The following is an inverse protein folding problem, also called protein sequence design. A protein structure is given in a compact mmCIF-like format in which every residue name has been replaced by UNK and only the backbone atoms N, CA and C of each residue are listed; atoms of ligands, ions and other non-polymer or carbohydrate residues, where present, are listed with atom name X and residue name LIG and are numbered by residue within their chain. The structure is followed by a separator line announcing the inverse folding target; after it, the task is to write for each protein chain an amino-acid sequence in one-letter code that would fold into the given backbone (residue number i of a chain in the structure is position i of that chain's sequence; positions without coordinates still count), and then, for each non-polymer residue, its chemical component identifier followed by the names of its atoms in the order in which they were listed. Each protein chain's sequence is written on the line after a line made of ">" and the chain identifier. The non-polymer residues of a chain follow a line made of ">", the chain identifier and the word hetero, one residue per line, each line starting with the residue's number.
data_IF_378898350472
#
_entry.id   IF_378898350472
#
_cell.length_a   1.000
_cell.length_b   1.000
_cell.length_c   1.000
_cell.angle_alpha   90.00
_cell.angle_beta   90.00
_cell.angle_gamma   90.00
#
_symmetry.space_group_name_H-M   'P 1'
#
loop_
_entity.id
_entity.type
_entity.pdbx_description
1 polymer ?
#
# COMPACT_ATOMS: atom_id res chain seq x y z
N UNK A 1 -38.08 -0.82 -18.79
CA UNK A 1 -36.84 0.41 -18.61
C UNK A 1 -37.17 0.44 -17.28
N UNK A 2 -38.16 1.26 -16.89
CA UNK A 2 -38.63 1.45 -15.38
C UNK A 2 -38.24 0.51 -13.84
N UNK A 3 -38.66 -0.86 -14.65
CA UNK A 3 -38.19 -2.08 -13.38
C UNK A 3 -36.72 -2.55 -13.17
N UNK A 4 -36.07 -2.00 -14.06
CA UNK A 4 -34.45 -1.96 -14.18
C UNK A 4 -34.00 -1.10 -13.48
N UNK A 5 -34.30 0.35 -13.53
CA UNK A 5 -34.10 1.62 -12.68
C UNK A 5 -34.27 1.25 -11.10
N UNK A 6 -35.33 1.21 -11.30
CA UNK A 6 -36.20 0.90 -9.35
C UNK A 6 -35.02 -0.41 -8.85
N UNK A 7 -34.79 -1.31 -9.75
CA UNK A 7 -34.13 -2.29 -9.51
C UNK A 7 -32.46 -2.04 -8.85
N UNK A 8 -31.99 -1.27 -9.90
CA UNK A 8 -30.65 -0.14 -9.78
C UNK A 8 -30.88 0.21 -8.34
N UNK A 9 -31.51 1.33 -8.30
CA UNK A 9 -31.81 2.13 -7.24
C UNK A 9 -31.52 1.48 -5.87
N UNK A 10 -32.43 0.63 -5.84
CA UNK A 10 -32.48 -0.09 -4.74
C UNK A 10 -31.67 -0.84 -4.05
N UNK A 11 -30.54 -1.35 -5.11
CA UNK A 11 -29.55 -2.17 -4.60
C UNK A 11 -28.59 -1.26 -4.35
N UNK A 12 -28.10 0.35 -4.86
CA UNK A 12 -27.17 0.61 -4.27
C UNK A 12 -27.80 1.48 -2.86
N UNK A 13 -28.92 1.86 -2.43
CA UNK A 13 -29.66 2.44 -1.84
C UNK A 13 -29.72 0.98 -0.50
N UNK A 14 -29.65 -0.47 -0.80
CA UNK A 14 -29.65 -0.92 0.20
C UNK A 14 -27.92 -1.30 0.51
N UNK A 15 -27.19 -1.37 -0.75
CA UNK A 15 -25.47 -0.78 -0.16
C UNK A 15 -25.05 0.36 0.89
N UNK A 16 -26.04 1.13 0.07
CA UNK A 16 -25.71 2.15 1.63
C UNK A 16 -25.81 1.84 3.07
N UNK A 17 -26.63 0.99 3.37
CA UNK A 17 -27.87 0.49 4.45
C UNK A 17 -27.04 -0.69 5.17
N UNK A 18 -26.15 -1.53 4.43
CA UNK A 18 -25.43 -2.35 4.75
C UNK A 18 -23.98 -2.28 4.81
N UNK A 19 -23.46 -1.14 4.37
CA UNK A 19 -21.71 -1.08 4.07
C UNK A 19 -20.95 -1.91 3.06
N UNK A 20 -19.89 -1.58 2.86
CA UNK A 20 -19.03 -2.44 2.02
C UNK A 20 -18.49 -3.36 2.90
N UNK A 21 -18.60 -4.60 2.07
CA UNK A 21 -17.90 -5.72 2.24
C UNK A 21 -16.81 -6.39 1.50
N UNK A 22 -15.84 -7.59 1.99
CA UNK A 22 -14.86 -7.70 1.12
C UNK A 22 -15.42 -8.11 -0.30
N UNK A 23 -16.29 -8.89 -0.08
CA UNK A 23 -16.94 -9.58 -1.54
C UNK A 23 -16.83 -8.72 -2.92
N UNK A 24 -17.34 -7.06 -2.13
CA UNK A 24 -17.40 -5.84 -3.01
C UNK A 24 -15.83 -5.33 -3.68
N UNK A 25 -15.03 -5.81 -3.10
CA UNK A 25 -13.67 -5.88 -3.49
C UNK A 25 -12.80 -7.22 -3.75
N UNK A 26 -13.85 -8.25 -4.09
CA UNK A 26 -13.07 -9.44 -4.52
C UNK A 26 -12.68 -9.30 -6.14
N UNK A 27 -11.50 -10.08 -6.43
CA UNK A 27 -11.17 -10.27 -7.83
C UNK A 27 -11.01 -11.57 -8.18
N UNK A 28 -12.17 -11.63 -9.06
CA UNK A 28 -12.60 -13.37 -9.49
C UNK A 28 -12.09 -13.71 -10.48
N UNK A 29 -11.34 -12.85 -11.41
CA UNK A 29 -10.53 -13.63 -12.17
C UNK A 29 -9.22 -12.52 -12.47
N UNK A 30 -7.68 -12.46 -13.02
CA UNK A 30 -7.15 -11.83 -13.40
C UNK A 30 -7.03 -12.05 -15.09
N UNK A 31 -6.99 -10.87 -15.61
CA UNK A 31 -6.19 -11.07 -17.21
C UNK A 31 -5.10 -12.27 -17.33
N UNK A 32 -4.97 -12.54 -18.00
CA UNK A 32 -3.92 -13.35 -18.86
C UNK A 32 -3.11 -13.90 -17.51
N UNK A 33 -3.70 -14.44 -16.59
CA UNK A 33 -3.34 -15.56 -15.87
C UNK A 33 -4.11 -16.72 -16.05
N UNK A 34 -3.04 -17.64 -16.64
CA UNK A 34 -3.82 -18.94 -17.22
C UNK A 34 -3.87 -20.03 -16.30
N UNK A 35 -3.29 -19.59 -14.83
CA UNK A 35 -3.18 -20.71 -13.96
C UNK A 35 -3.95 -20.50 -12.60
N UNK A 36 -4.55 -21.55 -11.54
CA UNK A 36 -5.47 -21.32 -10.32
C UNK A 36 -4.14 -20.88 -9.33
N UNK A 37 -5.00 -19.96 -8.96
CA UNK A 37 -4.33 -19.40 -7.69
C UNK A 37 -5.15 -20.03 -6.21
N UNK A 38 -4.32 -20.35 -5.06
CA UNK A 38 -5.21 -20.68 -3.59
C UNK A 38 -5.73 -19.54 -3.00
N UNK A 39 -5.39 -18.11 -3.09
CA UNK A 39 -5.30 -17.80 -2.34
C UNK A 39 -6.92 -16.28 -2.70
N UNK A 40 -7.37 -15.65 -1.78
CA UNK A 40 -8.17 -14.97 -2.25
C UNK A 40 -7.52 -13.13 -2.40
N UNK A 41 -7.49 -12.33 -3.51
CA UNK A 41 -7.25 -11.06 -3.81
C UNK A 41 -8.56 -9.86 -4.01
N UNK A 42 -8.36 -9.13 -3.82
CA UNK A 42 -9.23 -7.62 -3.41
C UNK A 42 -8.42 -6.58 -3.73
N UNK A 43 -9.31 -5.61 -4.97
CA UNK A 43 -8.97 -4.69 -5.07
C UNK A 43 -9.65 -3.74 -5.43
N UNK A 44 -9.58 -2.02 -4.94
CA UNK A 44 -10.64 -1.28 -5.33
C UNK A 44 -9.81 0.03 -4.59
N UNK A 45 -11.07 0.95 -4.60
CA UNK A 45 -11.20 2.10 -4.06
C UNK A 45 -11.98 2.38 -2.65
N UNK A 46 -11.15 2.93 -1.68
CA UNK A 46 -11.83 2.84 -0.40
C UNK A 46 -11.86 4.35 -0.29
N UNK A 47 -12.78 5.00 -0.22
CA UNK A 47 -13.51 6.12 0.04
C UNK A 47 -12.95 7.13 1.43
N UNK A 48 -12.44 7.39 1.83
CA UNK A 48 -12.03 8.04 2.82
C UNK A 48 -13.19 9.19 3.41
N UNK A 49 -14.15 9.61 3.12
CA UNK A 49 -15.13 10.33 3.59
C UNK A 49 -14.86 12.03 3.32
N UNK A 50 -15.08 12.93 4.53
CA UNK A 50 -14.66 14.00 4.01
C UNK A 50 -13.66 14.90 3.80
N UNK A 51 -12.31 13.73 4.02
CA UNK A 51 -10.95 13.97 3.86
C UNK A 51 -10.42 14.56 2.50
N UNK A 52 -10.82 15.83 2.07
CA UNK A 52 -10.87 16.27 0.85
C UNK A 52 -11.65 15.16 -0.46
N UNK A 53 -12.49 14.73 0.32
CA UNK A 53 -13.13 13.70 -1.10
C UNK A 53 -11.71 12.50 -1.58
N UNK A 54 -10.88 11.93 -0.73
CA UNK A 54 -10.16 11.14 -1.29
C UNK A 54 -10.84 9.81 -1.15
N UNK A 55 -9.79 8.95 -2.36
CA UNK A 55 -10.07 7.69 -2.41
C UNK A 55 -9.14 6.91 -2.99
N UNK A 56 -8.40 6.04 -2.02
CA UNK A 56 -7.25 5.05 -1.55
C UNK A 56 -7.34 3.68 -2.90
N UNK A 57 -6.73 3.85 -3.65
CA UNK A 57 -6.54 2.68 -4.32
C UNK A 57 -5.65 1.50 -3.72
N UNK A 58 -6.10 0.33 -3.06
CA UNK A 58 -5.05 -0.91 -2.88
C UNK A 58 -5.44 -1.89 -3.57
N UNK A 59 -4.29 -3.06 -3.23
CA UNK A 59 -4.50 -4.52 -3.69
C UNK A 59 -4.19 -5.16 -2.47
N UNK A 60 -4.49 -6.05 -2.20
CA UNK A 60 -4.95 -6.99 -0.89
C UNK A 60 -5.06 -8.71 -1.68
N UNK A 61 -3.55 -8.81 -0.99
CA UNK A 61 -3.69 -10.36 -1.14
C UNK A 61 -3.69 -11.37 0.01
N UNK A 62 -4.46 -12.36 0.21
CA UNK A 62 -4.61 -13.45 1.65
C UNK A 62 -2.94 -14.32 1.54
N UNK A 63 -2.41 -14.62 3.05
CA UNK A 63 -1.51 -15.48 2.69
C UNK A 63 -2.06 -16.89 2.14
N UNK A 64 -1.02 -17.68 1.27
CA UNK A 64 -0.92 -18.43 0.54
C UNK A 64 -1.26 -20.10 2.19
N UNK A 65 -1.09 -19.60 2.91
CA UNK A 65 -1.26 -20.99 3.96
C UNK A 65 -1.52 -20.10 5.30
N UNK A 66 -2.83 -20.46 5.86
CA UNK A 66 -3.76 -19.85 6.90
C UNK A 66 -4.03 -18.62 6.60
N UNK A 67 -4.81 -18.14 5.85
CA UNK A 67 -5.09 -16.82 5.87
C UNK A 67 -5.72 -15.58 7.06
N UNK A 68 -6.65 -16.35 8.12
CA UNK A 68 -7.33 -16.27 8.95
C UNK A 68 -6.33 -15.96 9.81
N UNK A 69 -5.32 -16.50 10.35
CA UNK A 69 -4.18 -16.20 11.60
C UNK A 69 -2.94 -16.19 10.67
N UNK A 70 -2.48 -15.90 9.91
CA UNK A 70 -1.33 -14.90 9.08
C UNK A 70 -2.11 -13.53 9.53
N UNK A 71 -0.39 -12.88 9.96
CA UNK A 71 -0.20 -11.38 9.78
C UNK A 71 -0.46 -10.87 8.90
N UNK A 72 -1.31 -9.46 9.52
CA UNK A 72 -1.52 -8.74 8.01
C UNK A 72 0.08 -7.65 7.98
N UNK A 73 0.30 -7.59 6.53
CA UNK A 73 1.50 -6.80 6.28
C UNK A 73 0.77 -5.63 5.19
N UNK A 74 0.78 -4.17 6.16
CA UNK A 74 0.94 -2.76 5.05
C UNK A 74 2.02 -3.25 4.28
N UNK A 75 2.43 -2.49 2.99
CA UNK A 75 3.51 -2.62 2.48
C UNK A 75 3.37 -1.16 1.41
N UNK A 76 4.00 -0.06 1.56
CA UNK A 76 4.69 1.32 1.33
C UNK A 76 5.63 1.26 0.57
N UNK A 77 5.25 1.58 -1.18
CA UNK A 77 6.97 1.95 -1.80
C UNK A 77 6.76 3.59 -2.01
N UNK A 78 8.48 3.87 -1.72
CA UNK A 78 8.47 5.73 -1.36
C UNK A 78 8.11 6.55 -2.28
N UNK A 79 9.87 7.24 -3.08
CA UNK A 79 9.35 8.00 -4.16
C UNK A 79 10.15 9.42 -3.52
N UNK A 80 9.29 10.28 -2.52
CA UNK A 80 7.90 10.02 -2.65
C UNK A 80 7.10 9.97 -4.00
N UNK A 81 5.97 9.14 -3.80
CA UNK A 81 5.05 9.35 -4.86
C UNK A 81 5.00 8.13 -5.84
N UNK A 82 5.63 6.47 -5.52
CA UNK A 82 6.09 5.80 -6.19
C UNK A 82 4.43 4.62 -5.67
N UNK A 83 4.04 4.04 -6.58
CA UNK A 83 3.16 3.27 -6.87
C UNK A 83 3.77 1.86 -6.23
N UNK A 84 2.88 1.71 -4.96
CA UNK A 84 3.08 0.31 -4.44
C UNK A 84 2.87 -0.95 -5.17
N UNK A 85 1.69 -1.15 -5.47
CA UNK A 85 0.98 -1.82 -6.89
C UNK A 85 2.39 -2.10 -7.88
N UNK A 86 2.93 -0.95 -8.84
CA UNK A 86 3.57 -1.05 -9.65
C UNK A 86 5.40 -1.52 -9.25
N UNK A 87 5.29 -1.12 -8.45
CA UNK A 87 6.79 -2.00 -7.82
C UNK A 87 6.50 -3.12 -7.01
N UNK A 88 6.03 -2.66 -5.83
CA UNK A 88 6.22 -3.52 -4.39
C UNK A 88 4.92 -5.29 -4.79
N UNK A 89 3.95 -5.21 -5.37
CA UNK A 89 3.16 -6.10 -6.03
C UNK A 89 3.49 -6.50 -7.16
N UNK A 90 4.01 -6.08 -8.04
CA UNK A 90 4.29 -6.29 -9.43
C UNK A 90 5.59 -6.98 -9.55
N UNK A 91 7.05 -6.38 -9.35
CA UNK A 91 8.09 -6.30 -9.38
C UNK A 91 9.12 -6.84 -8.40
N UNK A 92 8.64 -6.73 -6.83
CA UNK A 92 9.43 -6.97 -5.90
C UNK A 92 9.28 -8.57 -5.26
N UNK A 93 8.17 -8.32 -4.38
CA UNK A 93 7.61 -9.19 -3.78
C UNK A 93 5.91 -9.97 -3.47
N UNK A 94 5.20 -9.38 -4.42
CA UNK A 94 3.86 -9.58 -4.86
C UNK A 94 3.73 -11.25 -5.32
N UNK A 95 2.64 -11.45 -5.54
CA UNK A 95 2.30 -12.93 -5.82
C UNK A 95 2.27 -13.27 -7.51
N UNK A 96 2.75 -12.56 -7.93
CA UNK A 96 2.58 -12.26 -9.89
C UNK A 96 3.82 -11.36 -10.00
N UNK A 97 4.48 -11.94 -11.69
CA UNK A 97 5.35 -11.15 -12.45
C UNK A 97 4.45 -10.86 -13.81
N UNK A 98 4.11 -10.37 -14.43
CA UNK A 98 4.39 -9.82 -15.40
C UNK A 98 5.35 -10.38 -16.71
N UNK A 99 5.52 -11.57 -17.35
CA UNK A 99 6.38 -12.43 -18.38
C UNK A 99 7.06 -11.08 -19.30
N UNK A 100 7.68 -11.40 -19.67
CA UNK A 100 9.04 -10.54 -20.43
C UNK A 100 8.21 -9.55 -21.61
N UNK A 101 7.37 -10.75 -22.46
CA UNK A 101 6.75 -10.47 -23.53
C UNK A 101 5.50 -9.51 -23.18
N UNK A 102 5.13 -9.60 -21.79
CA UNK A 102 4.22 -8.65 -21.38
C UNK A 102 2.71 -8.92 -22.07
N UNK A 103 2.42 -10.52 -22.58
CA UNK A 103 1.62 -11.40 -22.61
C UNK A 103 1.09 -12.41 -21.79
N UNK A 104 1.14 -12.60 -20.75
CA UNK A 104 1.64 -13.59 -19.53
C UNK A 104 1.35 -13.07 -18.32
N UNK A 105 0.80 -13.75 -17.38
CA UNK A 105 1.15 -13.33 -15.60
C UNK A 105 1.67 -14.98 -15.68
N UNK A 106 2.76 -14.64 -14.54
CA UNK A 106 3.54 -15.65 -13.85
C UNK A 106 2.98 -15.83 -12.46
N UNK A 107 3.00 -17.02 -11.87
CA UNK A 107 3.03 -16.83 -10.36
C UNK A 107 4.71 -16.68 -10.01
N UNK A 108 5.05 -16.30 -8.57
CA UNK A 108 6.03 -15.52 -8.09
C UNK A 108 5.86 -16.47 -7.11
N UNK A 109 7.05 -17.66 -6.58
CA UNK A 109 7.24 -18.35 -5.87
C UNK A 109 7.64 -18.10 -4.74
N UNK A 110 8.37 -16.56 -4.59
CA UNK A 110 9.06 -16.68 -3.38
C UNK A 110 8.22 -14.78 -2.44
N UNK A 111 7.04 -14.86 -3.36
CA UNK A 111 6.30 -13.95 -2.73
C UNK A 111 5.82 -14.04 -0.98
N UNK A 112 5.82 -12.78 -0.51
CA UNK A 112 5.23 -12.51 0.73
C UNK A 112 4.12 -13.07 1.07
N UNK A 113 3.15 -13.13 0.32
CA UNK A 113 1.66 -13.74 0.51
C UNK A 113 2.22 -14.93 0.77
N UNK A 114 3.12 -15.96 1.18
CA UNK A 114 3.21 -17.51 1.35
C UNK A 114 3.32 -17.23 2.78
N UNK A 115 3.36 -16.26 3.78
CA UNK A 115 3.30 -16.06 5.27
C UNK A 115 2.60 -15.04 5.85
N UNK A 116 1.96 -14.29 4.96
CA UNK A 116 1.25 -13.29 5.35
C UNK A 116 0.00 -12.38 4.28
N UNK A 117 -0.83 -11.82 5.16
CA UNK A 117 -1.96 -11.03 4.22
C UNK A 117 -0.96 -9.55 4.25
N UNK A 118 -1.13 -9.63 2.41
CA UNK A 118 -0.25 -8.39 2.21
C UNK A 118 -1.37 -7.39 1.56
N UNK A 119 -1.23 -6.28 2.24
CA UNK A 119 -1.74 -5.10 1.33
C UNK A 119 -0.73 -4.40 1.04
N UNK A 120 -0.91 -3.86 -0.13
CA UNK A 120 -0.29 -3.05 -1.28
C UNK A 120 -0.89 -1.69 -1.51
N UNK A 121 -0.42 -0.55 -0.94
CA UNK A 121 -1.16 0.63 -0.75
C UNK A 121 -0.81 1.90 -1.50
N UNK A 122 -1.73 2.41 -2.72
CA UNK A 122 -1.09 3.35 -3.62
C UNK A 122 -1.26 4.78 -2.66
N UNK A 123 -0.32 5.34 -1.87
CA UNK A 123 -0.35 6.25 -1.62
C UNK A 123 0.65 7.95 -1.46
N UNK A 124 0.82 8.73 -1.34
CA UNK A 124 -0.48 9.51 -1.11
C UNK A 124 -1.27 9.68 -2.11
N UNK A 125 -2.33 10.47 -1.90
CA UNK A 125 -3.32 10.87 -3.55
C UNK A 125 -2.47 11.36 -4.49
N UNK A 126 -2.71 10.90 -5.87
CA UNK A 126 -2.97 11.02 -7.07
C UNK A 126 -1.45 9.99 -7.47
N UNK A 127 -1.35 9.01 -6.30
CA UNK A 127 -0.14 8.01 -6.68
C UNK A 127 -1.27 6.85 -7.23
N UNK A 128 -0.61 6.48 -8.84
CA UNK A 128 -1.13 5.47 -9.50
C UNK A 128 -2.40 6.00 -9.54
N UNK A 129 -3.28 4.79 -8.97
CA UNK A 129 -4.77 4.87 -9.04
C UNK A 129 -5.43 5.99 -8.07
N UNK A 130 -4.33 5.93 -6.87
CA UNK A 130 -5.39 6.73 -5.83
C UNK A 130 -5.80 8.78 -6.12
N UNK A 131 -6.86 9.04 -5.95
CA UNK A 131 -7.46 10.38 -6.27
C UNK A 131 -7.96 11.14 -5.02
N UNK A 132 -8.19 12.27 -5.31
CA UNK A 132 -9.13 13.31 -4.83
C UNK A 132 -10.01 14.00 -5.66
N UNK A 133 -11.58 14.37 -5.55
CA UNK A 133 -12.07 14.86 -6.11
C UNK A 133 -11.39 16.49 -6.00
N UNK A 134 -11.05 16.64 -5.03
CA UNK A 134 -11.07 18.15 -4.83
C UNK A 134 -9.22 18.24 -4.69
N UNK A 135 -8.65 19.47 -5.61
CA UNK A 135 -7.32 19.71 -5.94
C UNK A 135 -6.47 19.62 -4.57
N UNK A 136 -7.41 20.75 -3.45
CA UNK A 136 -6.51 20.21 -2.34
C UNK A 136 -5.82 19.02 -1.34
N UNK A 137 -6.59 17.70 -2.44
CA UNK A 137 -6.53 16.77 -1.34
C UNK A 137 -4.99 16.14 -2.03
N UNK A 138 -4.49 17.03 -3.34
CA UNK A 138 -3.08 16.36 -3.96
C UNK A 138 -1.96 17.05 -3.29
N UNK A 139 -2.54 17.94 -2.05
CA UNK A 139 -1.44 18.96 -1.39
C UNK A 139 -0.82 17.82 -0.19
N UNK A 140 0.41 17.30 -0.64
CA UNK A 140 0.95 16.64 0.25
C UNK A 140 2.02 16.60 1.12
N UNK A 141 1.88 16.07 2.45
CA UNK A 141 2.89 16.25 3.35
C UNK A 141 3.28 15.08 4.13
N UNK A 142 4.03 14.97 5.26
CA UNK A 142 4.45 13.44 5.99
C UNK A 142 3.36 13.37 6.94
N UNK A 143 2.85 14.51 7.94
CA UNK A 143 1.66 14.25 8.43
C UNK A 143 0.66 14.02 7.73
N UNK A 144 0.34 14.99 6.64
CA UNK A 144 -1.28 14.40 6.41
C UNK A 144 -0.82 12.82 5.18
N UNK A 145 -0.11 12.21 5.14
CA UNK A 145 -0.07 11.07 4.23
C UNK A 145 -0.06 10.03 5.48
N UNK A 146 0.48 9.93 7.11
CA UNK A 146 0.81 9.37 7.47
C UNK A 146 -0.70 9.22 8.15
N UNK A 147 -1.44 10.20 8.58
CA UNK A 147 -3.24 10.36 8.51
C UNK A 147 -4.33 9.68 7.43
N UNK A 148 -4.25 9.89 6.19
CA UNK A 148 -4.81 9.77 4.94
C UNK A 148 -4.91 8.18 4.72
N UNK A 149 -3.39 7.21 5.53
CA UNK A 149 -3.10 6.30 5.24
C UNK A 149 -3.55 5.57 6.56
N UNK A 150 -3.48 6.27 7.63
CA UNK A 150 -4.30 5.85 9.00
C UNK A 150 -5.64 5.55 8.95
N UNK A 151 -6.55 6.65 8.13
CA UNK A 151 -7.58 6.50 7.63
C UNK A 151 -8.13 5.19 7.15
N UNK A 152 -7.17 5.33 6.05
CA UNK A 152 -7.49 4.13 4.99
C UNK A 152 -7.16 2.74 6.05
N UNK A 153 -6.28 2.49 7.22
CA UNK A 153 -6.36 1.20 8.13
C UNK A 153 -7.72 1.11 8.41
N UNK A 154 -8.20 2.64 9.16
CA UNK A 154 -9.74 2.39 10.10
C UNK A 154 -10.47 1.47 8.90
N UNK A 155 -11.13 2.28 7.81
CA UNK A 155 -11.75 1.70 6.83
C UNK A 155 -11.09 0.74 6.08
N UNK A 156 -10.30 -0.28 6.33
CA UNK A 156 -9.47 -1.47 5.73
C UNK A 156 -10.40 -2.60 7.12
N UNK A 157 -9.44 -2.01 8.13
CA UNK A 157 -10.18 -3.25 8.87
C UNK A 157 -11.79 -3.17 9.32
N UNK A 158 -12.58 -2.07 9.51
CA UNK A 158 -13.95 -2.12 9.38
C UNK A 158 -14.86 -3.11 7.73
N UNK A 159 -14.17 -2.92 6.82
CA UNK A 159 -14.92 -4.06 6.16
C UNK A 159 -14.20 -5.40 5.79
N UNK A 160 -12.84 -5.53 6.23
CA UNK A 160 -12.15 -6.70 6.51
C UNK A 160 -11.86 -7.28 8.04
N UNK A 161 -13.67 -6.97 8.63
CA UNK A 161 -13.01 -7.65 10.06
C UNK A 161 -12.67 -8.67 10.30
N UNK A 162 -12.77 -9.71 9.68
CA UNK A 162 -12.27 -11.20 10.01
C UNK A 162 -10.62 -11.20 9.90
N UNK A 163 -9.85 -9.98 9.82
CA UNK A 163 -8.10 -9.86 9.92
C UNK A 163 -7.98 -8.75 11.60
N UNK A 164 -9.20 -8.16 12.05
CA UNK A 164 -8.78 -6.93 13.03
C UNK A 164 -8.29 -7.83 13.92
N UNK A 165 -8.08 -8.69 14.50
CA UNK A 165 -7.03 -9.61 15.36
C UNK A 165 -5.82 -10.14 15.31
N UNK A 166 -5.35 -9.88 13.33
CA UNK A 166 -4.45 -10.63 13.01
C UNK A 166 -3.32 -9.25 13.79
N UNK A 167 -1.83 -10.06 13.57
CA UNK A 167 -0.81 -9.60 14.63
C UNK A 167 -0.56 -8.53 12.48
N UNK A 168 -0.36 -7.10 13.05
CA UNK A 168 -0.39 -5.92 11.85
C UNK A 168 0.71 -5.65 11.89
N UNK A 169 1.82 -5.61 10.80
CA UNK A 169 2.50 -5.27 10.44
C UNK A 169 2.92 -3.55 9.31
N UNK A 170 3.15 -2.65 9.25
CA UNK A 170 4.04 -1.49 8.73
C UNK A 170 5.01 -1.68 8.31
N UNK A 171 5.17 -1.87 6.50
CA UNK A 171 6.78 -1.88 6.08
C UNK A 171 6.41 -1.30 4.49
N UNK A 172 7.62 -1.15 4.30
CA UNK A 172 7.72 0.14 3.22
C UNK A 172 9.54 0.24 3.19
N UNK A 173 9.66 0.88 2.23
CA UNK A 173 11.30 1.16 1.25
C UNK A 173 11.44 2.80 0.78
N UNK A 174 12.76 2.74 1.08
CA UNK A 174 13.07 4.40 0.10
C UNK A 174 12.05 5.08 1.17
N UNK A 175 11.63 6.37 0.24
CA UNK A 175 10.93 7.36 0.85
C UNK A 175 9.60 6.54 2.13
N UNK A 176 9.37 5.73 1.80
CA UNK A 176 8.63 4.35 2.79
C UNK A 176 9.29 4.63 4.34
N UNK A 177 10.66 5.00 4.49
CA UNK A 177 10.98 5.15 5.92
C UNK A 177 10.19 6.69 6.20
N UNK A 178 9.97 7.25 6.09
CA UNK A 178 8.94 8.62 6.70
C UNK A 178 7.57 8.15 6.71
N UNK A 179 7.09 7.48 5.94
CA UNK A 179 5.62 7.15 6.10
C UNK A 179 5.54 5.92 6.98
N UNK A 180 6.27 5.15 6.77
CA UNK A 180 6.47 3.72 7.93
C UNK A 180 6.04 4.13 9.59
N UNK A 181 7.16 5.08 9.96
CA UNK A 181 7.32 5.63 11.65
C UNK A 181 6.56 6.03 11.57
N UNK A 182 5.74 7.41 10.85
CA UNK A 182 5.02 8.46 11.49
C UNK A 182 3.73 7.52 11.75
N UNK A 183 3.23 6.89 10.29
CA UNK A 183 2.05 5.94 10.34
C UNK A 183 1.82 4.80 11.81
N UNK A 184 3.23 4.59 12.06
CA UNK A 184 3.12 3.74 13.08
C UNK A 184 3.01 4.48 14.59
N UNK A 185 3.84 5.59 15.03
CA UNK A 185 3.52 6.46 15.45
C UNK A 185 1.77 6.91 15.58
N UNK A 186 0.95 7.32 14.56
CA UNK A 186 0.10 7.20 14.58
C UNK A 186 -1.06 6.14 15.00
N UNK A 187 -0.48 4.92 14.56
CA UNK A 187 -1.32 3.90 15.15
C UNK A 187 -1.57 3.81 16.28
N UNK A 188 -0.28 3.79 17.46
CA UNK A 188 0.23 3.51 18.82
C UNK A 188 -0.74 4.57 19.35
N UNK A 189 -1.05 5.70 19.11
CA UNK A 189 -1.27 6.76 20.21
C UNK A 189 -2.71 7.86 19.55
N UNK A 190 -3.16 6.68 18.54
CA UNK A 190 -4.97 6.85 18.91
C UNK A 190 -5.45 5.62 19.77
N UNK A 191 -6.56 5.83 20.38
CA UNK A 191 -7.37 4.91 20.15
C UNK A 191 -7.96 4.00 19.21
N UNK A 192 -7.62 2.99 18.87
CA UNK A 192 -7.90 1.68 17.69
C UNK A 192 -7.94 0.36 18.60
N UNK A 193 -8.43 -0.33 17.47
CA UNK A 193 -8.59 -1.76 17.80
C UNK A 193 -7.43 -2.68 16.77
N UNK A 194 -6.41 -1.81 15.85
CA UNK A 194 -5.42 -2.61 15.15
C UNK A 194 -4.68 -3.36 15.97
N UNK A 195 -4.24 -4.28 16.25
CA UNK A 195 -3.23 -5.11 17.17
C UNK A 195 -1.97 -5.04 16.38
N UNK A 196 -1.03 -3.85 16.23
CA UNK A 196 -0.04 -3.64 15.73
C UNK A 196 1.05 -4.44 16.53
N UNK A 197 1.88 -5.26 16.14
CA UNK A 197 3.02 -5.63 16.23
C UNK A 197 4.45 -5.04 15.96
N UNK A 198 4.67 -3.87 15.12
CA UNK A 198 5.69 -3.58 14.82
C UNK A 198 5.72 -3.07 13.46
N UNK A 199 6.80 -2.43 13.10
CA UNK A 199 7.33 -2.25 11.52
C UNK A 199 8.72 -2.43 11.07
N UNK A 200 8.90 -2.50 9.81
CA UNK A 200 10.15 -2.52 9.18
C UNK A 200 10.08 -1.69 7.88
N UNK A 201 11.03 -0.77 7.97
CA UNK A 201 11.82 -0.24 6.69
C UNK A 201 13.13 -0.56 5.67
N UNK A 202 13.08 -0.91 4.70
CA UNK A 202 13.33 -0.99 3.87
C UNK A 202 14.58 -0.23 3.25
N UNK A 203 16.01 0.35 2.88
CA UNK A 203 16.61 0.86 2.23
C UNK A 203 16.31 2.42 2.33
N UNK A 204 16.72 2.86 3.70
CA UNK A 204 15.97 4.12 3.89
C UNK A 204 17.18 4.98 4.75
N UNK A 205 16.59 6.16 4.98
CA UNK A 205 17.01 7.95 5.19
C UNK A 205 16.94 8.23 6.34
N UNK A 206 17.53 7.32 7.53
CA UNK A 206 17.00 7.87 9.03
C UNK A 206 17.56 9.51 9.39
N UNK A 207 18.37 10.32 8.83
CA UNK A 207 19.06 11.43 9.50
C UNK A 207 19.14 12.30 8.64
N UNK A 208 19.03 13.43 9.12
CA UNK A 208 19.49 15.05 8.50
C UNK A 208 20.05 15.44 7.60
N UNK A 209 19.32 15.65 6.19
CA UNK A 209 20.63 15.68 5.03
C UNK A 209 21.84 15.53 4.77
N UNK A 210 22.55 16.57 5.63
CA UNK A 210 23.52 16.97 6.18
C UNK A 210 24.60 15.35 6.11
N UNK A 211 24.44 14.52 7.35
CA UNK A 211 25.06 13.29 7.65
C UNK A 211 25.05 13.12 6.77
N UNK A 212 23.46 12.46 5.67
CA UNK A 212 23.47 11.20 5.07
C UNK A 212 24.49 11.89 3.34
N UNK A 213 24.43 12.82 2.91
CA UNK A 213 25.10 13.35 2.16
C UNK A 213 26.45 13.06 2.01
N UNK A 214 26.89 13.61 3.14
CA UNK A 214 28.43 13.10 3.43
C UNK A 214 28.36 11.82 3.35
N UNK A 215 27.95 10.86 4.23
CA UNK A 215 28.14 9.42 4.00
C UNK A 215 28.13 8.78 2.35
N UNK A 216 26.74 9.68 1.85
CA UNK A 216 26.66 9.36 0.50
C UNK A 216 27.78 9.36 -0.39
N UNK A 217 28.43 10.86 -0.24
CA UNK A 217 29.58 11.36 -1.29
C UNK A 217 31.17 10.11 -0.58
N UNK A 218 30.88 10.03 0.93
CA UNK A 218 32.27 8.84 1.22
C UNK A 218 32.20 7.67 0.32
N UNK A 219 31.26 7.07 -0.03
CA UNK A 219 30.70 5.99 -0.87
C UNK A 219 31.25 6.56 -2.04
N UNK A 220 30.84 7.54 -2.76
CA UNK A 220 30.63 7.44 -3.62
C UNK A 220 32.22 8.13 -4.52
N UNK A 221 33.11 8.58 -3.72
CA UNK A 221 34.35 8.90 -3.91
C UNK A 221 34.94 7.19 -3.53
N UNK A 222 34.91 6.61 -2.58
CA UNK A 222 35.43 5.16 -2.67
C UNK A 222 35.12 3.98 -3.64
N UNK A 223 34.21 3.80 -4.39
CA UNK A 223 33.83 3.29 -5.40
C UNK A 223 34.05 4.24 -6.87
N UNK A 224 34.55 5.28 -6.56
CA UNK A 224 35.20 5.96 -8.09
C UNK A 224 33.83 6.61 -8.80
N UNK A 225 32.66 6.79 -8.14
CA UNK A 225 31.49 7.06 -8.91
C UNK A 225 31.25 8.65 -9.34
N UNK A 226 32.51 9.54 -8.63
CA UNK A 226 32.68 10.55 -8.36
C UNK A 226 33.78 11.02 -8.32
N UNK A 227 34.60 12.44 -9.00
CA UNK A 227 36.37 12.89 -9.11
C UNK A 227 35.97 13.11 -7.59
N UNK A 228 37.76 13.54 -7.62
CA UNK A 228 37.94 14.04 -6.20
C UNK A 228 37.40 15.55 -6.03
N UNK A 229 37.55 16.37 -7.28
CA UNK A 229 37.04 17.78 -7.34
C UNK A 229 35.33 17.77 -6.51
N UNK A 230 35.08 16.89 -7.21
CA UNK A 230 33.45 16.78 -6.96
C UNK A 230 33.01 16.57 -5.41
N UNK A 231 34.03 15.98 -5.05
CA UNK A 231 33.72 15.61 -3.37
C UNK A 231 34.01 16.56 -2.40
N UNK A 232 35.43 17.64 -3.13
CA UNK A 232 35.80 18.51 -2.15
C UNK A 232 34.31 19.78 -2.20
N UNK A 233 33.59 19.81 -3.29
CA UNK A 233 32.64 20.96 -3.20
C UNK A 233 31.61 20.21 -2.11
N UNK A 234 31.64 18.85 -1.68
CA UNK A 234 30.33 18.72 -0.57
C UNK A 234 30.60 18.49 0.57
N UNK A 235 31.77 18.55 1.36
CA UNK A 235 32.57 18.22 2.43
C UNK A 235 33.17 19.11 3.17
#
# INVERSE_FOLDING_TARGET
>A
MLRYLVGIVLATFLRNVLGLTPNDYLITSLPLLHSSVNFNQYAGYMALGDEDETSMFFWFVESQNNPATAPVVLWLNGGPGSSSIAYGFWTEHGPFRLAPNAVEVDIYDWSWNQIANVIYLESPSGVGFSYSNKPTGYNCSDSKTAHINYLFLLRFFEVFTQFQNNDFYVTGESYGGHYVPQLSQMILEQNNTINMKGFVVFFFFFKKKKTMLMRNFVMFINFSLISKEMYILFV
#
